data_IF_387348748565
#
_entry.id   IF_387348748565
#
_cell.length_a   1.000
_cell.length_b   1.000
_cell.length_c   1.000
_cell.angle_alpha   90.00
_cell.angle_beta   90.00
_cell.angle_gamma   90.00
#
_symmetry.space_group_name_H-M   'P 1'
#
loop_
_entity.id
_entity.type
_entity.pdbx_description
1 polymer ?
#
# COMPACT_ATOMS: atom_id res chain seq x y z
N UNK A 1 1.94 -0.14 11.08
CA UNK A 1 2.30 -1.15 11.30
C UNK A 1 2.53 -2.24 10.01
N UNK A 2 3.34 -3.16 10.35
CA UNK A 2 3.84 -3.86 9.45
C UNK A 2 2.60 -4.95 8.91
N UNK A 3 2.72 -4.80 7.74
CA UNK A 3 1.54 -5.84 6.82
C UNK A 3 1.91 -7.77 6.76
N UNK A 4 0.69 -7.77 7.48
CA UNK A 4 0.48 -9.88 7.27
C UNK A 4 0.64 -10.16 5.98
N UNK A 5 1.99 -10.52 5.72
CA UNK A 5 1.59 -11.77 4.65
C UNK A 5 1.19 -13.28 4.78
N UNK A 6 0.43 -14.01 4.31
CA UNK A 6 0.09 -15.48 4.16
C UNK A 6 0.94 -15.99 2.88
N UNK A 7 1.93 -16.56 3.21
CA UNK A 7 2.48 -17.76 1.77
C UNK A 7 2.06 -19.03 1.90
N UNK A 8 0.98 -19.66 0.40
CA UNK A 8 0.91 -20.66 0.69
C UNK A 8 1.48 -21.83 -0.58
N UNK A 9 2.78 -22.95 -0.22
CA UNK A 9 2.99 -22.87 -1.60
C UNK A 9 3.48 -24.41 -0.85
N UNK A 10 3.53 -25.49 -1.77
CA UNK A 10 3.95 -26.65 -0.64
C UNK A 10 5.50 -27.20 -0.97
N UNK A 11 6.15 -26.55 -1.51
CA UNK A 11 7.88 -26.72 -1.74
C UNK A 11 8.06 -25.27 -0.11
N UNK A 12 9.18 -26.38 0.71
CA UNK A 12 9.29 -26.14 2.07
C UNK A 12 10.62 -24.99 1.23
N UNK A 13 11.28 -25.05 0.62
CA UNK A 13 12.60 -24.44 0.30
C UNK A 13 11.86 -23.02 -0.44
N UNK A 14 11.45 -23.69 -1.28
CA UNK A 14 10.60 -22.02 -2.01
C UNK A 14 10.11 -21.16 -0.56
N UNK A 15 8.96 -21.83 0.67
CA UNK A 15 8.41 -21.19 1.26
C UNK A 15 9.15 -20.38 1.89
N UNK A 16 10.13 -21.09 2.48
CA UNK A 16 11.15 -20.86 3.72
C UNK A 16 12.42 -19.38 3.02
N UNK A 17 12.64 -19.74 1.77
CA UNK A 17 13.32 -18.33 1.00
C UNK A 17 12.30 -17.40 0.95
N UNK A 18 11.18 -17.46 0.70
CA UNK A 18 10.08 -16.61 0.28
C UNK A 18 10.09 -15.81 1.77
N UNK A 19 9.95 -16.57 2.88
CA UNK A 19 9.48 -15.86 4.23
C UNK A 19 10.55 -15.09 4.84
N UNK A 20 11.99 -15.65 4.40
CA UNK A 20 13.00 -14.73 5.16
C UNK A 20 13.19 -13.50 4.21
N UNK A 21 12.79 -13.84 2.71
CA UNK A 21 13.36 -12.16 1.89
C UNK A 21 11.80 -11.32 2.22
N UNK A 22 10.72 -11.96 2.55
CA UNK A 22 9.40 -10.75 3.03
C UNK A 22 9.72 -10.21 4.37
N UNK A 23 10.13 -10.61 5.06
CA UNK A 23 10.85 -10.40 6.88
C UNK A 23 12.06 -9.52 6.78
N UNK A 24 13.11 -9.64 5.20
CA UNK A 24 13.84 -8.53 5.35
C UNK A 24 13.00 -7.19 4.52
N UNK A 25 12.08 -6.97 3.85
CA UNK A 25 11.22 -5.48 3.40
C UNK A 25 9.95 -5.60 4.43
N UNK A 26 9.93 -5.92 5.86
CA UNK A 26 9.46 -5.52 6.81
C UNK A 26 8.12 -5.71 6.26
N UNK A 27 8.05 -7.11 5.92
CA UNK A 27 6.44 -8.10 6.32
C UNK A 27 6.53 -8.93 7.61
N UNK A 28 5.09 -8.80 7.88
CA UNK A 28 4.68 -10.11 8.89
C UNK A 28 4.49 -11.25 7.88
N UNK A 29 5.22 -12.68 8.30
CA UNK A 29 4.72 -13.35 7.17
C UNK A 29 4.58 -14.85 7.98
N UNK A 30 3.49 -15.09 7.46
CA UNK A 30 2.43 -16.46 7.97
C UNK A 30 3.01 -17.34 6.79
N UNK A 31 3.25 -18.74 7.11
CA UNK A 31 3.50 -19.74 5.99
C UNK A 31 2.36 -21.00 6.12
N UNK A 32 2.06 -21.44 5.42
CA UNK A 32 1.40 -22.73 5.28
C UNK A 32 1.70 -23.56 4.09
N UNK A 33 1.74 -25.11 3.98
CA UNK A 33 2.04 -25.77 3.04
C UNK A 33 1.07 -26.27 2.32
N UNK A 34 -0.15 -25.92 2.37
CA UNK A 34 -1.39 -26.87 1.71
C UNK A 34 -2.34 -25.90 2.19
N UNK A 35 -3.80 -25.90 0.75
CA UNK A 35 -5.22 -25.18 1.15
C UNK A 35 -5.52 -25.21 2.09
N UNK A 36 -5.80 -26.82 2.89
CA UNK A 36 -6.42 -27.09 4.32
C UNK A 36 -5.70 -26.19 5.27
N UNK A 37 -4.59 -25.87 5.77
CA UNK A 37 -3.70 -25.33 6.26
C UNK A 37 -3.57 -23.68 6.23
N UNK A 38 -3.74 -23.12 5.10
CA UNK A 38 -4.14 -21.88 4.83
C UNK A 38 -5.47 -21.87 5.51
N UNK A 39 -6.86 -22.34 5.11
CA UNK A 39 -8.15 -22.33 5.45
C UNK A 39 -8.32 -22.12 7.33
N UNK A 40 -7.02 -23.15 7.44
CA UNK A 40 -6.74 -22.71 9.16
C UNK A 40 -6.36 -21.53 9.41
N UNK A 41 -5.62 -20.78 8.92
CA UNK A 41 -4.82 -19.83 9.36
C UNK A 41 -5.38 -18.43 9.05
N UNK A 42 -6.79 -18.41 7.97
CA UNK A 42 -7.40 -17.58 7.66
C UNK A 42 -9.07 -17.16 8.70
N UNK A 43 -9.18 -18.72 9.03
CA UNK A 43 -10.13 -18.94 10.06
C UNK A 43 -9.99 -17.73 11.39
N UNK A 44 -8.24 -17.68 11.66
CA UNK A 44 -7.94 -17.21 12.90
C UNK A 44 -7.59 -15.97 12.71
N UNK A 45 -6.76 -15.53 11.32
CA UNK A 45 -6.14 -14.40 11.20
C UNK A 45 -6.35 -13.31 10.15
N UNK A 46 -6.58 -12.77 10.15
CA UNK A 46 -6.54 -11.66 9.09
C UNK A 46 -5.47 -11.34 8.40
N UNK A 47 -5.13 -11.57 7.40
CA UNK A 47 -4.07 -10.95 6.51
C UNK A 47 -4.33 -9.88 5.20
N UNK A 48 -2.93 -9.20 5.15
CA UNK A 48 -3.58 -8.14 4.21
C UNK A 48 -2.78 -8.57 2.74
N UNK A 49 -2.74 -9.91 2.49
CA UNK A 49 -2.32 -10.42 1.06
C UNK A 49 -1.94 -11.92 1.33
N UNK A 50 -2.08 -12.94 0.36
CA UNK A 50 -2.25 -14.14 -0.24
C UNK A 50 -1.14 -13.95 -1.28
N UNK A 51 -0.01 -14.46 -1.11
CA UNK A 51 0.88 -15.02 -1.67
C UNK A 51 0.74 -16.48 -2.02
N UNK A 52 0.08 -17.14 -3.35
CA UNK A 52 -0.36 -18.73 -3.48
C UNK A 52 -0.04 -19.28 -4.74
N UNK A 53 0.79 -19.96 -4.42
CA UNK A 53 1.25 -21.57 -5.82
C UNK A 53 0.13 -21.85 -6.01
N UNK A 54 -0.03 -21.89 -7.70
CA UNK A 54 -0.85 -22.64 -8.49
C UNK A 54 -0.98 -24.28 -8.30
N UNK A 55 0.28 -24.42 -8.50
CA UNK A 55 0.67 -26.00 -8.39
C UNK A 55 1.20 -26.65 -6.88
N UNK A 56 0.10 -26.96 -5.94
CA UNK A 56 -0.18 -27.83 -4.83
C UNK A 56 -0.48 -29.11 -5.05
N UNK A 57 0.18 -30.19 -4.17
CA UNK A 57 -0.19 -31.48 -3.82
C UNK A 57 -1.69 -31.24 -3.31
N UNK A 58 -2.21 -32.12 -3.70
CA UNK A 58 -3.82 -32.14 -3.18
C UNK A 58 -4.37 -31.13 -3.75
N UNK A 59 -5.55 -30.37 -3.14
CA UNK A 59 -6.10 -29.00 -4.06
C UNK A 59 -5.23 -27.79 -4.38
N UNK A 60 -5.43 -27.97 -6.09
CA UNK A 60 -4.78 -26.83 -6.07
C UNK A 60 -4.90 -25.23 -5.81
N UNK A 61 -3.95 -24.38 -6.74
CA UNK A 61 -4.09 -23.19 -6.10
C UNK A 61 -5.12 -22.35 -6.46
N UNK A 62 -5.74 -22.72 -8.15
CA UNK A 62 -6.75 -22.05 -8.45
C UNK A 62 -8.40 -22.83 -7.55
N UNK A 63 -8.22 -23.62 -7.41
CA UNK A 63 -9.52 -24.43 -6.70
C UNK A 63 -9.44 -23.98 -5.11
N UNK A 64 -8.47 -23.58 -4.68
CA UNK A 64 -8.46 -22.69 -3.50
C UNK A 64 -8.65 -21.41 -3.12
N UNK A 65 -8.90 -21.06 -4.54
CA UNK A 65 -8.66 -19.28 -4.52
C UNK A 65 -10.29 -19.26 -5.00
N UNK A 66 -10.81 -20.04 -5.91
CA UNK A 66 -12.75 -19.94 -5.87
C UNK A 66 -12.88 -20.47 -4.98
N UNK A 67 -12.51 -21.21 -3.72
CA UNK A 67 -13.82 -21.37 -2.64
C UNK A 67 -13.14 -20.60 -1.69
N UNK A 68 -11.99 -19.42 -1.76
CA UNK A 68 -11.77 -18.17 -1.04
C UNK A 68 -12.83 -17.32 -1.37
N UNK A 69 -13.16 -16.80 -2.71
CA UNK A 69 -13.91 -16.25 -3.33
C UNK A 69 -15.36 -16.35 -3.38
N UNK A 70 -15.80 -17.35 -3.36
CA UNK A 70 -17.37 -18.06 -2.76
C UNK A 70 -17.84 -18.23 -1.02
N UNK A 71 -16.59 -18.26 -0.47
CA UNK A 71 -16.63 -18.20 0.90
C UNK A 71 -17.09 -16.46 1.40
N UNK A 72 -16.85 -15.26 -0.12
CA UNK A 72 -16.18 -13.55 0.29
C UNK A 72 -15.46 -13.24 0.83
N UNK A 73 -14.61 -13.79 0.87
CA UNK A 73 -13.30 -13.51 1.29
C UNK A 73 -13.01 -13.06 -0.13
N UNK A 74 -12.42 -11.60 0.57
CA UNK A 74 -11.53 -10.47 -0.23
C UNK A 74 -10.55 -10.19 -0.66
N UNK A 75 -9.65 -11.30 0.31
CA UNK A 75 -7.90 -10.61 0.52
C UNK A 75 -7.56 -10.86 -0.58
N UNK A 76 -6.31 -9.57 -1.05
CA UNK A 76 -5.72 -9.54 -2.08
C UNK A 76 -4.64 -10.55 -2.59
N UNK A 77 -4.92 -11.77 -3.63
CA UNK A 77 -3.92 -12.81 -4.24
C UNK A 77 -2.72 -12.35 -4.94
N UNK A 78 -2.17 -13.09 -4.62
CA UNK A 78 -1.04 -13.00 -5.79
C UNK A 78 -0.70 -14.45 -5.85
N UNK A 79 -0.33 -15.07 -7.26
CA UNK A 79 -0.42 -16.12 -7.58
C UNK A 79 0.70 -16.38 -8.28
N UNK A 80 1.24 -16.84 -7.86
CA UNK A 80 2.85 -17.83 -8.52
C UNK A 80 2.18 -19.08 -9.53
N UNK A 81 3.10 -18.62 -10.65
CA UNK A 81 2.60 -19.89 -11.62
C UNK A 81 4.28 -20.14 -12.43
N UNK A 82 4.06 -21.49 -12.64
CA UNK A 82 5.43 -21.84 -13.52
C UNK A 82 5.16 -21.56 -15.28
N UNK A 83 3.87 -21.58 -15.38
CA UNK A 83 3.64 -20.95 -17.46
C UNK A 83 3.71 -19.59 -16.87
N UNK A 84 4.80 -19.38 -18.33
CA UNK A 84 4.71 -18.28 -19.18
C UNK A 84 3.91 -17.98 -20.57
N UNK A 85 2.42 -17.97 -20.60
CA UNK A 85 1.50 -17.75 -21.51
C UNK A 85 0.28 -17.15 -21.43
N UNK A 86 -0.05 -16.75 -22.53
CA UNK A 86 -1.41 -15.59 -22.57
C UNK A 86 -2.45 -16.46 -22.39
N UNK A 87 -2.45 -17.78 -22.78
CA UNK A 87 -4.09 -18.63 -22.30
C UNK A 87 -4.05 -18.55 -21.00
N UNK A 88 -2.80 -18.88 -20.02
CA UNK A 88 -3.11 -19.02 -18.53
C UNK A 88 -3.67 -17.76 -17.50
N UNK A 89 -3.04 -16.10 -18.43
CA UNK A 89 -3.53 -15.55 -17.27
C UNK A 89 -4.66 -15.24 -18.03
N UNK A 90 -5.35 -15.00 -18.67
CA UNK A 90 -7.00 -15.03 -18.85
C UNK A 90 -7.97 -15.87 -17.92
N UNK A 91 -7.72 -17.13 -17.87
CA UNK A 91 -8.25 -18.39 -16.72
C UNK A 91 -8.01 -17.86 -15.08
N UNK A 92 -6.59 -17.23 -15.41
CA UNK A 92 -6.33 -16.69 -13.66
C UNK A 92 -7.39 -15.90 -13.48
N UNK A 93 -7.39 -14.61 -14.02
CA UNK A 93 -7.88 -13.41 -14.30
C UNK A 93 -9.73 -13.31 -13.99
N UNK A 94 -10.05 -14.83 -14.77
CA UNK A 94 -11.35 -15.03 -14.22
C UNK A 94 -11.66 -15.54 -12.81
N UNK A 95 -10.64 -16.21 -12.27
CA UNK A 95 -10.29 -16.94 -11.00
C UNK A 95 -10.69 -15.86 -9.97
N UNK A 96 -10.48 -14.42 -10.23
CA UNK A 96 -10.47 -13.60 -8.52
C UNK A 96 -8.76 -13.55 -8.65
N UNK A 97 -7.39 -13.77 -8.46
CA UNK A 97 -6.69 -13.02 -8.34
C UNK A 97 -6.57 -12.15 -8.35
N UNK A 98 -5.25 -11.14 -7.94
CA UNK A 98 -5.02 -9.55 -7.96
C UNK A 98 -3.72 -9.78 -9.13
N UNK A 99 -3.26 -10.29 -9.17
CA UNK A 99 -1.70 -10.47 -10.19
C UNK A 99 -1.47 -11.45 -10.26
N UNK A 100 -0.57 -11.68 -10.92
CA UNK A 100 0.09 -12.92 -11.32
C UNK A 100 2.21 -13.23 -11.18
N UNK A 101 2.67 -13.71 -10.94
CA UNK A 101 4.21 -13.77 -11.22
C UNK A 101 4.56 -15.33 -12.02
N UNK A 102 5.18 -15.43 -12.27
CA UNK A 102 5.80 -16.21 -13.19
C UNK A 102 7.07 -17.07 -12.55
N UNK A 103 7.05 -17.90 -12.35
CA UNK A 103 8.47 -18.78 -11.55
C UNK A 103 9.33 -19.29 -12.84
N UNK A 104 10.87 -18.55 -13.56
CA UNK A 104 11.54 -18.21 -11.89
C UNK A 104 11.30 -16.44 -11.68
N UNK A 105 11.26 -16.17 -10.75
CA UNK A 105 11.42 -14.51 -10.23
C UNK A 105 12.17 -14.39 -9.30
N UNK A 106 12.26 -12.86 -9.32
CA UNK A 106 13.42 -12.09 -8.43
C UNK A 106 12.42 -11.67 -7.05
N UNK A 107 13.26 -11.67 -6.17
CA UNK A 107 12.23 -11.23 -4.68
C UNK A 107 11.83 -9.78 -4.96
N UNK A 108 12.46 -8.80 -5.16
CA UNK A 108 12.26 -7.81 -5.84
C UNK A 108 10.69 -7.11 -6.54
N UNK A 109 10.94 -7.75 -7.41
CA UNK A 109 9.58 -7.98 -8.88
C UNK A 109 8.20 -8.40 -7.43
N UNK A 110 8.37 -9.67 -6.45
CA UNK A 110 7.59 -10.01 -5.75
C UNK A 110 6.93 -9.05 -5.04
N UNK A 111 7.97 -8.39 -4.44
CA UNK A 111 7.75 -7.23 -3.14
C UNK A 111 6.95 -6.37 -3.86
N UNK A 112 7.34 -5.72 -5.30
CA UNK A 112 6.68 -4.91 -6.09
C UNK A 112 5.41 -4.98 -6.03
N UNK A 113 4.71 -6.27 -6.61
CA UNK A 113 3.30 -6.80 -6.95
C UNK A 113 3.04 -7.11 -5.78
N UNK A 114 3.36 -7.33 -4.79
CA UNK A 114 2.34 -7.24 -3.28
C UNK A 114 2.07 -6.19 -3.23
N UNK A 115 3.10 -4.95 -3.10
CA UNK A 115 2.69 -3.81 -2.69
C UNK A 115 1.43 -3.37 -3.86
N UNK A 116 1.49 -3.18 -4.89
CA UNK A 116 0.66 -2.99 -5.93
C UNK A 116 -0.91 -3.28 -5.44
N UNK A 117 -0.86 -5.00 -5.21
CA UNK A 117 -2.39 -5.71 -4.98
C UNK A 117 -2.45 -5.53 -3.56
N UNK A 118 -1.54 -5.50 -2.48
CA UNK A 118 -2.13 -4.76 -0.93
C UNK A 118 -3.04 -3.66 -1.17
N UNK A 119 -4.12 -3.01 -0.59
CA UNK A 119 -4.62 -1.65 -0.59
C UNK A 119 -4.23 -1.17 0.05
N UNK A 120 -3.74 0.09 0.09
CA UNK A 120 -3.13 1.48 1.32
C UNK A 120 -4.15 1.03 2.28
N UNK A 121 -3.78 0.97 3.40
CA UNK A 121 -4.50 0.47 4.43
C UNK A 121 -5.92 2.03 4.46
N UNK A 122 -6.87 1.45 3.48
CA UNK A 122 -7.76 2.26 3.76
C UNK A 122 -8.50 2.75 4.77
N UNK A 123 -8.49 1.89 6.11
CA UNK A 123 -8.94 1.85 7.67
C UNK A 123 -8.38 3.43 7.70
N UNK A 124 -6.63 3.37 7.09
CA UNK A 124 -6.30 4.48 8.24
C UNK A 124 -5.55 5.32 6.75
N UNK A 125 -6.16 5.60 6.18
CA UNK A 125 -5.78 7.09 5.44
C UNK A 125 -5.69 7.88 6.00
N UNK A 126 -4.33 8.62 6.09
CA UNK A 126 -3.31 9.36 6.74
C UNK A 126 -4.32 10.44 6.95
N UNK A 127 -5.23 10.45 7.69
CA UNK A 127 -6.15 11.62 8.29
C UNK A 127 -4.93 12.49 8.46
N UNK A 128 -4.60 13.42 7.99
CA UNK A 128 -3.79 14.26 8.86
C UNK A 128 -4.95 15.09 9.42
N UNK A 129 -4.52 15.95 10.27
CA UNK A 129 -5.51 16.79 11.35
C UNK A 129 -6.02 17.83 10.91
N UNK A 130 -5.87 17.97 9.57
CA UNK A 130 -5.97 18.91 8.69
C UNK A 130 -7.02 18.86 7.59
N UNK A 131 -7.56 17.58 7.26
CA UNK A 131 -8.72 17.20 6.35
C UNK A 131 -8.00 17.15 5.28
N UNK A 132 -6.68 16.55 4.64
CA UNK A 132 -5.71 16.21 3.81
C UNK A 132 -6.12 14.47 4.28
N UNK A 133 -6.36 13.72 3.36
CA UNK A 133 -6.75 12.51 3.39
C UNK A 133 -5.45 11.81 2.08
N UNK A 134 -4.63 10.55 2.70
CA UNK A 134 -4.20 9.84 1.50
C UNK A 134 -4.64 8.53 1.61
N UNK A 135 -4.73 8.32 0.27
CA UNK A 135 -5.60 6.26 0.15
C UNK A 135 -5.69 6.16 -1.04
N UNK A 136 -5.16 5.20 -1.41
CA UNK A 136 -5.34 4.24 -2.93
C UNK A 136 -3.92 5.53 -3.78
N UNK A 137 -2.92 5.83 -3.21
CA UNK A 137 -1.71 6.52 -3.97
C UNK A 137 -2.09 7.68 -4.38
N UNK A 138 -3.77 8.23 -3.85
CA UNK A 138 -4.31 9.70 -4.42
C UNK A 138 -3.98 10.46 -3.06
N UNK A 139 -4.63 11.60 -3.19
CA UNK A 139 -4.69 12.39 -2.25
C UNK A 139 -6.48 12.98 -2.41
N UNK A 140 -7.05 13.19 -1.12
CA UNK A 140 -8.28 13.32 -1.41
C UNK A 140 -8.24 15.04 0.34
N UNK A 141 -9.08 15.44 -0.37
CA UNK A 141 -9.92 16.29 1.10
C UNK A 141 -10.93 16.28 1.22
N UNK A 142 -10.99 16.61 2.90
CA UNK A 142 -12.65 16.30 3.91
C UNK A 142 -12.66 17.56 3.73
N UNK A 143 -13.62 18.41 3.22
CA UNK A 143 -14.17 19.57 3.78
C UNK A 143 -15.85 19.51 3.76
N UNK A 144 -15.98 18.42 3.71
CA UNK A 144 -17.33 18.15 4.14
C UNK A 144 -17.27 16.74 4.10
N UNK A 145 -18.27 15.75 4.11
CA UNK A 145 -18.77 14.17 5.04
C UNK A 145 -17.93 13.38 3.81
N UNK A 146 -18.16 13.97 2.37
CA UNK A 146 -17.36 12.91 1.25
C UNK A 146 -15.90 13.60 0.85
N UNK A 147 -14.84 12.34 0.41
CA UNK A 147 -14.03 12.98 -0.08
C UNK A 147 -13.71 13.30 -1.04
N UNK A 148 -13.57 14.34 -1.59
CA UNK A 148 -12.75 15.39 -2.98
C UNK A 148 -11.91 14.32 -3.67
N UNK A 149 -11.32 14.42 -4.54
CA UNK A 149 -10.18 14.06 -4.95
C UNK A 149 -9.68 15.33 -5.31
N UNK A 150 -7.71 15.76 -4.97
CA UNK A 150 -7.20 16.65 -5.13
C UNK A 150 -6.39 16.53 -6.35
N UNK A 151 -6.18 16.65 -7.43
CA UNK A 151 -5.55 16.22 -8.97
C UNK A 151 -4.18 17.20 -8.85
N UNK A 152 -3.28 15.90 -8.62
CA UNK A 152 -1.69 16.29 -8.32
C UNK A 152 -1.28 15.69 -9.74
N UNK A 153 -0.35 16.02 -10.06
CA UNK A 153 0.86 15.34 -11.01
C UNK A 153 1.74 14.30 -10.12
N UNK A 154 2.04 13.93 -10.62
CA UNK A 154 3.31 12.82 -9.61
C UNK A 154 4.56 13.13 -9.07
N UNK A 155 5.08 14.31 -9.44
CA UNK A 155 5.98 15.57 -9.05
C UNK A 155 5.49 15.83 -7.66
N UNK A 156 4.18 16.82 -7.80
CA UNK A 156 3.55 16.98 -6.51
C UNK A 156 3.12 15.79 -5.89
N UNK A 157 2.68 14.97 -6.15
CA UNK A 157 2.13 13.68 -5.00
C UNK A 157 3.70 13.36 -4.14
N UNK A 158 4.78 13.34 -4.47
CA UNK A 158 6.18 12.67 -4.21
C UNK A 158 6.03 14.11 -3.35
N UNK A 159 6.31 14.98 -3.85
CA UNK A 159 6.61 16.26 -2.57
C UNK A 159 5.59 16.39 -1.61
N UNK A 160 4.18 16.04 -1.62
CA UNK A 160 3.36 15.79 -0.82
C UNK A 160 3.26 15.00 0.08
N UNK A 161 3.70 13.74 -0.26
CA UNK A 161 4.16 12.78 0.72
C UNK A 161 5.00 13.11 1.22
N UNK A 162 5.93 13.33 1.15
CA UNK A 162 7.42 13.64 2.04
C UNK A 162 7.03 14.59 3.05
N UNK A 163 6.10 15.68 2.63
CA UNK A 163 6.34 16.51 3.17
C UNK A 163 5.61 16.28 4.55
N UNK A 164 4.04 15.35 4.40
CA UNK A 164 3.36 14.94 5.83
C UNK A 164 3.59 13.61 6.00
N UNK A 165 4.93 13.21 5.67
CA UNK A 165 5.74 11.84 6.49
C UNK A 165 7.14 11.99 6.90
N UNK A 166 7.45 12.78 8.01
CA UNK A 166 6.43 13.45 9.24
C UNK A 166 5.84 14.60 9.00
N UNK A 167 4.88 15.10 9.54
CA UNK A 167 4.53 16.39 9.23
C UNK A 167 5.65 17.36 9.72
N UNK A 168 6.07 18.17 9.12
CA UNK A 168 6.89 19.47 9.14
C UNK A 168 8.61 19.45 8.90
N UNK A 169 8.14 18.05 8.32
CA UNK A 169 9.36 17.30 7.66
C UNK A 169 9.99 18.39 6.57
N UNK A 170 11.38 18.74 6.53
CA UNK A 170 11.68 19.82 5.14
C UNK A 170 12.19 18.94 4.13
N UNK A 171 11.57 18.90 2.75
CA UNK A 171 11.81 18.43 1.66
C UNK A 171 12.47 19.13 0.48
N UNK A 172 13.36 18.72 0.04
CA UNK A 172 13.92 19.87 -1.34
C UNK A 172 13.51 19.48 -2.30
N UNK A 173 12.62 20.49 -3.18
CA UNK A 173 12.07 20.68 -4.70
C UNK A 173 12.27 21.65 -5.41
N UNK A 174 12.13 21.23 -6.83
CA UNK A 174 11.92 22.37 -7.50
C UNK A 174 10.65 23.04 -7.10
N UNK A 175 11.49 24.77 -6.92
CA UNK A 175 10.49 25.96 -6.49
C UNK A 175 8.89 26.09 -7.40
N UNK A 176 8.84 25.34 -9.06
CA UNK A 176 8.01 25.14 -9.68
C UNK A 176 7.08 24.70 -9.15
N UNK A 177 7.74 23.05 -8.92
CA UNK A 177 6.44 21.90 -8.17
C UNK A 177 5.93 22.70 -6.69
N UNK A 178 6.64 22.81 -6.03
CA UNK A 178 6.38 23.27 -4.55
C UNK A 178 5.19 24.82 -4.92
N UNK A 179 5.82 25.58 -5.89
CA UNK A 179 4.38 26.40 -6.14
C UNK A 179 3.17 26.04 -6.63
N UNK A 180 3.39 25.60 -7.63
CA UNK A 180 1.69 24.24 -8.21
C UNK A 180 0.93 24.17 -6.83
N UNK A 181 2.20 23.02 -5.87
CA UNK A 181 1.37 22.26 -4.98
C UNK A 181 0.58 23.15 -4.26
N UNK A 182 1.39 23.81 -3.65
CA UNK A 182 0.95 25.55 -2.68
C UNK A 182 -0.52 25.79 -3.22
N UNK A 183 -0.46 26.15 -4.06
CA UNK A 183 -1.81 26.78 -4.98
C UNK A 183 -2.60 26.24 -4.51
N UNK A 184 -2.57 24.68 -5.10
CA UNK A 184 -3.42 23.66 -5.45
C UNK A 184 -4.07 23.55 -4.23
N UNK A 185 -3.21 23.00 -2.85
CA UNK A 185 -3.70 23.36 -1.39
C UNK A 185 -4.31 24.64 -0.98
N UNK A 186 -4.29 25.66 -1.22
CA UNK A 186 -4.38 26.35 -0.31
C UNK A 186 -5.99 27.30 -1.31
N UNK A 187 -6.54 26.48 -2.24
CA UNK A 187 -7.40 26.55 -3.17
C UNK A 187 -8.44 25.79 -2.40
N UNK A 188 -7.94 24.37 -1.57
CA UNK A 188 -9.36 23.64 -0.87
C UNK A 188 -9.34 23.78 0.39
N UNK A 189 -8.11 23.69 1.06
CA UNK A 189 -7.32 23.67 2.00
C UNK A 189 -6.91 24.99 2.80
N UNK A 190 -7.55 26.11 3.85
CA UNK A 190 -7.42 27.25 4.74
C UNK A 190 -6.27 27.07 5.77
N UNK A 191 -6.31 26.31 6.30
CA UNK A 191 -6.00 25.48 7.64
C UNK A 191 -4.25 25.35 7.54
N UNK A 192 -3.81 24.88 5.92
CA UNK A 192 -2.25 24.30 6.09
C UNK A 192 -1.66 25.19 5.30
N UNK A 193 -0.50 25.54 4.95
CA UNK A 193 0.41 26.20 3.83
C UNK A 193 1.82 25.40 3.80
N UNK A 194 2.56 25.67 2.49
CA UNK A 194 3.86 25.20 2.15
C UNK A 194 4.37 26.47 2.15
N UNK A 195 5.67 26.55 3.40
CA UNK A 195 6.62 27.67 3.40
C UNK A 195 7.95 27.33 2.92
N UNK A 196 8.61 28.07 2.33
CA UNK A 196 9.98 27.87 2.10
C UNK A 196 10.98 28.21 2.88
N UNK A 197 11.86 27.26 3.38
CA UNK A 197 12.73 26.76 4.41
C UNK A 197 14.10 27.47 3.60
N UNK A 198 14.77 28.77 3.39
CA UNK A 198 16.46 29.06 3.14
C UNK A 198 16.94 28.09 2.83
N UNK A 199 17.47 27.54 2.03
CA UNK A 199 18.74 26.73 1.67
C UNK A 199 18.41 24.74 2.07
N UNK A 200 16.83 25.21 2.10
CA UNK A 200 16.92 23.46 2.76
C UNK A 200 15.48 23.11 1.94
N UNK A 201 14.91 23.68 1.75
CA UNK A 201 13.61 23.18 0.66
C UNK A 201 12.57 23.92 1.21
N UNK A 202 11.46 22.93 1.20
CA UNK A 202 9.63 22.99 1.64
C UNK A 202 9.36 22.67 3.26
N UNK A 203 8.83 22.95 3.49
CA UNK A 203 7.66 22.62 4.72
C UNK A 203 6.46 22.59 5.25
N UNK A 204 5.61 21.61 5.18
CA UNK A 204 4.17 21.67 5.60
C UNK A 204 3.89 22.46 7.09
N UNK A 205 3.36 23.08 7.32
CA UNK A 205 3.11 23.61 8.33
C UNK A 205 1.31 23.68 8.57
N UNK A 206 0.39 23.50 9.68
CA UNK A 206 -0.54 23.76 10.57
C UNK A 206 -0.80 25.03 10.69
N UNK A 207 -1.70 26.06 10.40
CA UNK A 207 -2.05 27.53 10.74
C UNK A 207 -2.61 27.49 11.63
N UNK A 208 -3.41 26.47 12.09
CA UNK A 208 -4.01 26.25 13.47
C UNK A 208 -3.21 25.85 15.36
N UNK A 209 -1.71 25.31 14.62
CA UNK A 209 -0.79 24.93 15.64
C UNK A 209 -0.11 26.15 16.14
N UNK A 210 -0.26 26.90 14.94
CA UNK A 210 1.18 28.15 15.03
C UNK A 210 0.45 29.46 16.19
N UNK A 211 -0.90 29.43 17.20
CA UNK A 211 -1.13 30.47 17.67
C UNK A 211 -0.70 30.06 18.70
N UNK A 212 -0.22 29.15 19.73
CA UNK A 212 -0.30 28.90 20.92
C UNK A 212 1.24 29.33 21.51
N UNK A 213 2.52 29.54 20.82
CA UNK A 213 3.70 29.26 21.13
C UNK A 213 4.08 31.46 21.34
N UNK A 214 3.06 32.59 21.17
CA UNK A 214 3.43 33.96 21.41
C UNK A 214 2.93 34.20 22.82
N UNK A 215 2.78 34.02 24.09
CA UNK A 215 2.51 34.32 24.97
C UNK A 215 3.26 34.09 26.35
N UNK A 216 4.71 34.10 26.53
CA UNK A 216 5.11 34.06 27.67
C UNK A 216 6.92 34.43 27.38
N UNK A 217 6.80 36.05 27.11
CA UNK A 217 8.36 36.51 27.94
C UNK A 217 7.84 38.27 27.83
N UNK A 218 6.99 38.15 29.13
CA UNK A 218 7.64 39.77 29.84
C UNK A 218 8.20 39.54 31.16
#
# INVERSE_FOLDING_TARGET
>A
MKRTVLIVDDDEMLRGALAKGLRTDNFHVITASSAENANEVLARISVDAIILDRMMTGMDGLTFLKNLRNSGNKTPVLMLTAMSGSDNTIDGLSCGANDYLAKPFQMRELVLRLNNIIPADTSKGLLTPNGLLFMNNEFFVTTSNTPVPLALSCEEKKLLQNLISPIGNVVPASPMVAKRLRNKINIVLSNIDIITVRGQGYKLIDLNTSSDNNNGEK
#
